data_IF_504265800395
#
_entry.id   IF_504265800395
#
_cell.length_a   1.000
_cell.length_b   1.000
_cell.length_c   1.000
_cell.angle_alpha   90.00
_cell.angle_beta   90.00
_cell.angle_gamma   90.00
#
_symmetry.space_group_name_H-M   'P 1'
#
loop_
_entity.id
_entity.type
_entity.pdbx_description
1 polymer ?
#
# COMPACT_ATOMS: atom_id res chain seq x y z
N UNK A 1 -6.65 17.50 -14.66
CA UNK A 1 -5.40 17.37 -15.07
C UNK A 1 -3.86 18.45 -14.73
N UNK A 2 -4.25 19.55 -15.19
CA UNK A 2 -3.45 20.75 -14.99
C UNK A 2 -3.30 21.75 -14.06
N UNK A 3 -4.73 21.42 -13.03
CA UNK A 3 -4.19 22.07 -11.74
C UNK A 3 -3.23 20.63 -10.62
N UNK A 4 -3.33 19.29 -10.78
CA UNK A 4 -2.23 18.82 -10.29
C UNK A 4 -0.97 18.82 -10.48
N UNK A 5 -0.95 19.40 -11.60
CA UNK A 5 0.34 19.17 -12.31
C UNK A 5 0.84 20.44 -11.32
N UNK A 6 0.45 21.60 -11.72
CA UNK A 6 1.01 22.50 -11.06
C UNK A 6 0.90 22.51 -9.39
N UNK A 7 -0.10 21.97 -9.02
CA UNK A 7 0.37 22.12 -7.19
C UNK A 7 1.29 20.77 -6.99
N UNK A 8 1.85 19.95 -7.97
CA UNK A 8 2.92 19.19 -7.67
C UNK A 8 4.34 20.10 -7.87
N UNK A 9 4.35 20.93 -9.25
CA UNK A 9 5.28 21.84 -9.10
C UNK A 9 5.77 22.54 -8.20
N UNK A 10 4.39 23.39 -7.51
CA UNK A 10 4.53 24.10 -6.51
C UNK A 10 5.33 23.97 -5.04
N UNK A 11 5.01 22.06 -5.18
CA UNK A 11 5.22 21.17 -3.62
C UNK A 11 6.97 21.07 -3.92
N UNK A 12 7.41 21.01 -5.10
CA UNK A 12 8.65 20.82 -5.73
C UNK A 12 9.56 22.15 -5.46
N UNK A 13 8.88 23.60 -6.05
CA UNK A 13 9.49 24.97 -5.48
C UNK A 13 9.39 25.14 -4.09
N UNK A 14 8.51 24.62 -3.46
CA UNK A 14 8.58 24.94 -1.46
C UNK A 14 9.72 23.95 -1.12
N UNK A 15 10.19 23.48 -2.23
CA UNK A 15 11.89 22.46 -1.30
C UNK A 15 11.11 20.89 -0.81
N UNK A 16 10.22 20.53 -1.41
CA UNK A 16 9.94 19.12 -0.98
C UNK A 16 10.88 18.39 -1.79
N UNK A 17 11.21 17.19 -1.25
CA UNK A 17 11.97 16.30 -1.57
C UNK A 17 11.55 15.42 -2.61
N UNK A 18 10.15 15.18 -2.33
CA UNK A 18 9.23 13.83 -3.13
C UNK A 18 8.16 13.92 -3.11
N UNK A 19 7.34 13.67 -3.51
CA UNK A 19 5.33 13.54 -3.66
C UNK A 19 4.91 12.28 -4.02
N UNK A 20 4.10 12.11 -2.85
CA UNK A 20 2.73 11.04 -3.32
C UNK A 20 1.83 11.67 -4.44
N UNK A 21 1.74 10.74 -5.28
CA UNK A 21 0.99 10.42 -6.45
C UNK A 21 -0.45 9.33 -6.06
N UNK A 22 -1.33 9.92 -5.45
CA UNK A 22 -2.57 9.21 -5.10
C UNK A 22 -3.91 9.00 -6.45
N UNK A 23 -3.90 7.85 -6.54
CA UNK A 23 -5.19 7.66 -7.24
C UNK A 23 -5.42 8.75 -8.57
N UNK A 24 -4.78 8.71 -9.36
CA UNK A 24 -4.69 9.62 -10.54
C UNK A 24 -4.26 9.10 -11.64
N UNK A 25 -4.65 9.24 -12.89
CA UNK A 25 -4.77 8.75 -14.29
C UNK A 25 -3.34 8.04 -14.14
N UNK A 26 -3.42 7.10 -15.11
CA UNK A 26 -1.23 6.60 -15.19
C UNK A 26 -0.63 7.80 -16.06
N UNK A 27 -1.46 8.09 -17.04
CA UNK A 27 -1.05 9.33 -18.21
C UNK A 27 -0.50 10.38 -17.88
N UNK A 28 -1.39 11.22 -16.71
CA UNK A 28 -1.19 12.07 -15.47
C UNK A 28 0.17 11.88 -14.59
N UNK A 29 -0.17 10.76 -14.42
CA UNK A 29 1.12 10.30 -13.21
C UNK A 29 2.83 10.42 -13.84
N UNK A 30 2.77 10.07 -15.41
CA UNK A 30 3.94 9.43 -16.15
C UNK A 30 4.39 11.30 -16.54
N UNK A 31 3.29 12.00 -17.03
CA UNK A 31 3.61 13.23 -17.09
C UNK A 31 4.10 14.20 -16.17
N UNK A 32 3.72 14.39 -14.74
CA UNK A 32 4.56 14.43 -13.58
C UNK A 32 5.91 13.81 -13.45
N UNK A 33 6.22 12.74 -13.56
CA UNK A 33 7.41 11.95 -13.17
C UNK A 33 8.37 12.51 -14.01
N UNK A 34 7.66 12.85 -15.09
CA UNK A 34 8.77 13.57 -16.51
C UNK A 34 9.13 15.24 -16.32
N UNK A 35 8.80 15.79 -15.64
CA UNK A 35 8.49 17.33 -15.52
C UNK A 35 9.01 17.48 -14.04
N UNK A 36 9.00 16.84 -13.18
CA UNK A 36 9.82 16.84 -11.85
C UNK A 36 11.71 16.54 -11.95
N UNK A 37 11.84 17.02 -10.86
CA UNK A 37 13.54 16.66 -10.48
C UNK A 37 13.47 15.35 -9.14
N UNK A 38 12.64 15.93 -8.09
CA UNK A 38 11.81 14.43 -6.96
C UNK A 38 11.54 13.96 -7.64
N UNK A 39 11.47 13.04 -6.38
CA UNK A 39 10.78 11.83 -6.43
C UNK A 39 9.23 11.36 -6.64
N UNK A 40 8.98 11.31 -7.28
CA UNK A 40 7.56 10.72 -7.39
C UNK A 40 7.45 9.52 -6.65
N UNK A 41 6.06 9.38 -5.83
CA UNK A 41 5.99 7.81 -5.33
C UNK A 41 4.56 7.65 -5.25
N UNK A 42 3.98 6.53 -6.17
CA UNK A 42 3.04 5.87 -6.78
C UNK A 42 2.39 5.15 -5.97
N UNK A 43 0.62 5.43 -5.46
CA UNK A 43 -0.52 4.85 -5.23
C UNK A 43 -1.44 4.96 -6.12
N UNK A 44 -1.73 3.75 -6.64
CA UNK A 44 -3.20 3.89 -7.53
C UNK A 44 -2.95 5.07 -8.67
N UNK A 45 -2.04 5.32 -9.03
CA UNK A 45 -1.23 5.95 -9.92
C UNK A 45 -0.55 5.58 -11.15
N UNK A 46 -0.11 4.22 -11.23
CA UNK A 46 0.45 3.41 -12.55
C UNK A 46 1.59 3.61 -12.27
N UNK A 47 2.39 2.93 -13.16
CA UNK A 47 3.86 2.34 -13.30
C UNK A 47 4.69 3.40 -13.17
N UNK A 48 4.16 4.86 -13.96
CA UNK A 48 5.41 5.10 -14.35
C UNK A 48 5.74 6.46 -13.32
N UNK A 49 5.69 6.15 -11.91
CA UNK A 49 6.13 6.61 -10.69
C UNK A 49 7.81 6.31 -10.33
N UNK A 50 8.59 7.14 -9.71
CA UNK A 50 9.98 6.97 -9.66
C UNK A 50 10.22 5.34 -8.21
N UNK A 51 8.86 5.21 -7.52
CA UNK A 51 8.77 4.56 -6.80
C UNK A 51 7.36 4.14 -6.40
N UNK A 52 7.02 3.42 -5.49
CA UNK A 52 5.49 3.13 -5.44
C UNK A 52 5.31 2.45 -4.04
N UNK A 53 4.42 2.75 -3.39
CA UNK A 53 3.82 2.82 -1.89
C UNK A 53 2.37 2.12 -1.68
N UNK A 54 1.84 1.10 -1.15
CA UNK A 54 0.87 0.54 -0.23
C UNK A 54 0.30 0.40 0.76
N UNK A 55 -0.49 0.41 1.49
CA UNK A 55 -1.01 0.15 2.86
C UNK A 55 -0.57 -1.12 3.24
N UNK A 56 0.45 -1.27 4.43
CA UNK A 56 1.00 -2.59 4.78
C UNK A 56 -0.56 -3.38 4.78
N UNK A 57 -1.02 -3.41 5.55
CA UNK A 57 -2.82 -4.01 5.67
C UNK A 57 -3.48 -4.30 4.37
N UNK A 58 -3.14 -3.63 3.45
CA UNK A 58 -3.66 -4.00 1.89
C UNK A 58 -2.92 -4.99 1.12
N UNK A 59 -1.39 -4.65 0.88
CA UNK A 59 -0.31 -5.57 0.94
C UNK A 59 -0.68 -6.98 1.55
N UNK A 60 -0.70 -6.91 2.41
CA UNK A 60 -0.82 -8.26 3.29
C UNK A 60 -2.39 -9.30 3.69
N UNK A 61 -3.34 -8.47 2.94
CA UNK A 61 -4.85 -9.10 2.92
C UNK A 61 -5.20 -9.04 4.14
N UNK A 62 -4.86 -7.99 5.01
CA UNK A 62 -5.37 -7.90 6.40
C UNK A 62 -6.53 -7.52 6.41
N UNK A 63 -7.07 -6.69 5.10
CA UNK A 63 -8.23 -5.47 4.74
C UNK A 63 -9.69 -6.89 4.10
N UNK A 64 -10.59 -6.04 4.70
CA UNK A 64 -11.78 -7.11 4.26
C UNK A 64 -12.30 -7.10 2.72
N UNK A 65 -12.10 -5.22 2.51
CA UNK A 65 -11.92 -4.97 0.96
C UNK A 65 -10.48 -4.23 0.74
N UNK A 66 -10.10 -4.86 -0.14
CA UNK A 66 -9.11 -4.07 -0.93
C UNK A 66 -9.36 -3.31 -2.15
N UNK A 67 -8.58 -1.75 -2.00
CA UNK A 67 -8.92 -1.46 -3.06
C UNK A 67 -8.44 -1.68 -4.17
N UNK A 68 -9.38 -1.36 -5.23
CA UNK A 68 -8.76 -1.84 -6.80
C UNK A 68 -7.23 -1.74 -7.41
N UNK A 69 -6.84 -0.68 -6.52
CA UNK A 69 -5.17 -0.56 -7.31
C UNK A 69 -4.63 -1.64 -6.55
N UNK A 70 -4.81 -2.08 -5.17
CA UNK A 70 -3.72 -2.79 -4.38
C UNK A 70 -4.18 -4.69 -4.52
N UNK A 71 -2.95 -4.88 -4.49
CA UNK A 71 -2.75 -6.21 -4.92
C UNK A 71 -2.28 -7.07 -3.54
N UNK A 72 -3.32 -7.52 -3.15
CA UNK A 72 -2.78 -8.57 -1.80
C UNK A 72 -1.86 -9.63 -2.02
N UNK A 73 -0.69 -9.91 -1.55
CA UNK A 73 0.36 -10.71 -1.59
C UNK A 73 0.42 -11.68 -1.04
N UNK A 74 -0.45 -11.93 -0.15
CA UNK A 74 -0.87 -12.62 1.11
C UNK A 74 -2.27 -12.31 1.55
N UNK A 75 -2.99 -14.14 2.10
CA UNK A 75 -4.24 -13.40 2.91
C UNK A 75 -3.96 -13.62 4.18
N UNK A 76 -3.26 -12.64 4.88
CA UNK A 76 -2.57 -12.89 6.21
C UNK A 76 -3.96 -13.26 7.63
N UNK A 77 -5.04 -12.27 7.00
CA UNK A 77 -6.27 -12.43 7.68
C UNK A 77 -6.74 -13.81 8.07
N UNK A 78 -6.62 -14.43 7.23
CA UNK A 78 -6.79 -15.93 7.13
C UNK A 78 -5.99 -17.16 8.02
N UNK A 79 -4.77 -16.46 7.62
CA UNK A 79 -3.37 -17.42 8.31
C UNK A 79 -3.26 -17.25 10.20
N UNK A 80 -3.87 -15.88 10.53
CA UNK A 80 -4.00 -15.19 11.51
C UNK A 80 -5.21 -16.27 12.27
N UNK A 81 -6.28 -16.18 11.34
CA UNK A 81 -7.80 -16.42 11.90
C UNK A 81 -7.43 -17.95 12.36
N UNK A 82 -6.61 -18.88 11.00
CA UNK A 82 -6.39 -20.64 11.47
C UNK A 82 -5.83 -20.16 12.67
N UNK A 83 -5.00 -19.94 13.28
CA UNK A 83 -3.68 -20.15 13.85
C UNK A 83 -3.90 -19.53 15.25
N UNK A 84 -5.39 -18.26 15.38
CA UNK A 84 -5.69 -18.34 16.91
C UNK A 84 -6.83 -19.72 17.07
N UNK A 85 -7.67 -20.28 15.78
CA UNK A 85 -8.37 -21.12 15.99
C UNK A 85 -7.67 -22.53 16.49
N UNK A 86 -6.60 -22.51 16.06
CA UNK A 86 -6.16 -23.60 16.49
C UNK A 86 -5.11 -23.99 17.78
N UNK A 87 -4.69 -22.75 17.84
CA UNK A 87 -4.78 -22.29 19.25
C UNK A 87 -5.69 -22.37 20.27
N UNK A 88 -6.43 -21.40 19.86
CA UNK A 88 -8.10 -21.74 20.93
C UNK A 88 -8.76 -23.13 20.79
N UNK A 89 -8.49 -24.16 19.61
CA UNK A 89 -8.76 -25.40 20.23
C UNK A 89 -7.77 -26.90 21.27
N UNK A 90 -6.43 -26.13 21.12
CA UNK A 90 -5.80 -26.86 21.48
C UNK A 90 -5.55 -26.43 23.53
N UNK A 91 -6.09 -25.31 23.48
CA UNK A 91 -5.96 -25.14 25.02
C UNK A 91 -7.47 -25.47 25.95
N UNK A 92 -8.30 -25.21 24.74
CA UNK A 92 -9.67 -26.05 25.50
C UNK A 92 -9.97 -27.38 25.39
N UNK A 93 -9.35 -28.54 24.75
CA UNK A 93 -8.42 -29.46 24.21
C UNK A 93 -7.60 -30.31 25.51
N UNK A 94 -6.89 -29.36 26.18
CA UNK A 94 -5.67 -29.20 26.77
C UNK A 94 -4.97 -29.63 26.36
N UNK A 95 -4.74 -30.05 25.23
CA UNK A 95 -3.33 -29.72 24.35
C UNK A 95 -1.96 -28.96 24.40
N UNK A 96 -2.61 -27.54 24.49
CA UNK A 96 -1.66 -26.64 24.51
C UNK A 96 -2.14 -26.11 26.27
N UNK A 97 -0.68 -26.00 26.84
CA UNK A 97 0.63 -25.79 27.07
C UNK A 97 0.38 -27.68 26.87
N UNK A 98 2.07 -27.85 26.76
CA UNK A 98 2.08 -29.31 27.08
C UNK A 98 3.00 -29.05 28.35
N UNK A 99 3.13 -29.91 29.07
CA UNK A 99 4.34 -30.07 29.84
C UNK A 99 5.95 -30.24 29.66
N UNK A 100 6.82 -29.51 29.93
CA UNK A 100 8.18 -29.49 29.72
C UNK A 100 8.90 -30.71 29.35
#
# INVERSE_FOLDING_TARGET
GERILQDAIALEQAGAFAIVLEHIPPDLARSITQKLTISTIGIGAGPNCDGQVLVTADLLGLSERQPPFAKSYVNLREVITQAVQEFSTEVRSGKFPKDP
#
